data_IF_032586079048
#
_entry.id   IF_032586079048
#
_cell.length_a   1.000
_cell.length_b   1.000
_cell.length_c   1.000
_cell.angle_alpha   90.00
_cell.angle_beta   90.00
_cell.angle_gamma   90.00
#
_symmetry.space_group_name_H-M   'P 1'
#
loop_
_entity.id
_entity.type
_entity.pdbx_description
1 polymer ?
#
# COMPACT_ATOMS: atom_id res chain seq x y z
N UNK A 1 13.11 -13.46 -44.73
CA UNK A 1 12.51 -12.31 -43.77
C UNK A 1 12.42 -13.42 -42.26
N UNK A 2 13.46 -13.39 -41.53
CA UNK A 2 13.37 -14.01 -39.97
C UNK A 2 11.91 -13.10 -39.07
N UNK A 3 11.17 -13.75 -38.89
CA UNK A 3 9.99 -13.39 -38.26
C UNK A 3 10.60 -12.78 -36.51
N UNK A 4 10.61 -11.64 -36.25
CA UNK A 4 11.21 -11.65 -34.82
C UNK A 4 9.95 -12.26 -33.75
N UNK A 5 10.54 -12.75 -32.71
CA UNK A 5 9.49 -13.53 -32.11
C UNK A 5 9.97 -11.85 -31.38
N UNK A 6 8.50 -11.09 -31.06
CA UNK A 6 8.14 -10.16 -29.73
C UNK A 6 8.17 -11.02 -28.60
N UNK A 7 9.66 -11.26 -27.76
CA UNK A 7 9.11 -11.65 -26.66
C UNK A 7 8.24 -10.29 -25.89
N UNK A 8 7.05 -10.99 -25.97
CA UNK A 8 6.22 -10.37 -24.62
C UNK A 8 6.75 -10.90 -23.70
N UNK A 9 7.17 -9.59 -23.04
CA UNK A 9 7.62 -9.58 -21.71
C UNK A 9 6.25 -10.37 -20.69
N UNK A 10 6.65 -11.41 -20.14
CA UNK A 10 5.35 -11.89 -19.14
C UNK A 10 4.89 -10.97 -18.43
N UNK A 11 3.32 -10.59 -19.15
CA UNK A 11 2.78 -9.74 -18.25
C UNK A 11 2.82 -9.88 -16.69
N UNK A 12 3.13 -8.84 -15.74
CA UNK A 12 2.95 -8.62 -14.69
C UNK A 12 1.66 -8.88 -14.24
N UNK A 13 1.57 -9.93 -12.90
CA UNK A 13 -0.12 -10.60 -12.41
C UNK A 13 -0.84 -9.22 -12.74
N UNK A 14 -0.17 -8.35 -11.97
CA UNK A 14 -1.01 -7.07 -11.05
C UNK A 14 -1.00 -5.89 -12.34
N UNK A 15 -0.62 -6.23 -13.39
CA UNK A 15 -1.36 -5.48 -14.83
C UNK A 15 -2.59 -5.84 -14.96
N UNK A 16 -3.14 -7.41 -14.46
CA UNK A 16 -4.38 -8.04 -14.54
C UNK A 16 -5.21 -7.73 -13.38
N UNK A 17 -4.61 -7.03 -12.35
CA UNK A 17 -5.60 -6.76 -11.05
C UNK A 17 -5.52 -5.08 -11.68
N UNK A 18 -4.91 -4.26 -12.40
CA UNK A 18 -5.38 -2.80 -13.20
C UNK A 18 -4.63 -2.06 -12.65
N UNK A 19 -2.91 -2.75 -12.11
CA UNK A 19 -2.36 -1.35 -11.79
C UNK A 19 -1.26 -0.87 -13.22
N UNK A 20 -1.19 0.21 -12.78
CA UNK A 20 -0.19 0.74 -14.04
C UNK A 20 1.25 0.27 -13.35
N UNK A 21 2.51 0.38 -14.63
CA UNK A 21 3.29 -0.24 -14.22
C UNK A 21 3.69 0.59 -13.09
N UNK A 22 3.70 2.07 -13.26
CA UNK A 22 4.27 2.65 -12.23
C UNK A 22 3.67 1.88 -10.63
N UNK A 23 2.52 1.86 -10.20
CA UNK A 23 1.87 1.58 -9.48
C UNK A 23 2.63 0.18 -8.54
N UNK A 24 2.99 -0.15 -9.66
CA UNK A 24 3.85 -1.92 -9.87
C UNK A 24 5.45 -1.66 -9.37
N UNK A 25 5.48 -1.15 -10.35
CA UNK A 25 7.13 -0.82 -9.33
C UNK A 25 7.42 0.12 -8.36
N UNK A 26 6.30 0.83 -7.67
CA UNK A 26 6.73 1.80 -6.34
C UNK A 26 5.82 0.87 -5.29
N UNK A 27 5.28 -0.30 -6.04
CA UNK A 27 4.40 -0.80 -4.32
C UNK A 27 2.84 0.31 -4.12
N UNK A 28 3.01 1.62 -4.88
CA UNK A 28 1.79 2.46 -4.70
C UNK A 28 0.99 3.00 -5.12
N UNK A 29 0.03 3.17 -4.42
CA UNK A 29 -1.07 4.22 -4.94
C UNK A 29 -1.53 5.49 -4.48
N UNK A 30 -1.88 6.71 -5.31
CA UNK A 30 -2.79 8.06 -4.40
C UNK A 30 -4.05 7.25 -3.77
N UNK A 31 -4.87 7.88 -2.95
CA UNK A 31 -5.95 7.97 -2.06
C UNK A 31 -7.10 8.07 -2.73
N UNK A 32 -7.06 9.06 -3.87
CA UNK A 32 -8.01 9.16 -5.23
C UNK A 32 -8.06 7.80 -5.67
N UNK A 33 -6.78 6.99 -5.94
CA UNK A 33 -7.23 5.97 -7.20
C UNK A 33 -6.80 4.34 -6.15
N UNK A 34 -6.61 4.86 -5.11
CA UNK A 34 -7.69 3.70 -3.86
C UNK A 34 -9.21 4.00 -4.10
N UNK A 35 -9.57 4.78 -3.79
CA UNK A 35 -11.08 4.95 -3.95
C UNK A 35 -11.70 4.33 -5.27
N UNK A 36 -11.39 4.65 -6.44
CA UNK A 36 -11.58 3.89 -7.44
C UNK A 36 -11.61 2.50 -7.08
N UNK A 37 -10.36 2.02 -6.98
CA UNK A 37 -10.33 0.55 -6.41
C UNK A 37 -11.20 -0.12 -6.02
N UNK A 38 -11.95 0.56 -4.87
CA UNK A 38 -12.63 0.27 -3.75
C UNK A 38 -14.45 0.69 -4.21
N UNK A 39 -14.47 1.39 -5.29
CA UNK A 39 -15.82 1.35 -6.06
C UNK A 39 -15.88 0.44 -7.15
N UNK A 40 -14.87 -0.33 -7.88
CA UNK A 40 -14.90 -0.87 -9.08
C UNK A 40 -15.45 -1.91 -8.50
N UNK A 41 -16.98 -2.45 -9.81
CA UNK A 41 -17.71 -3.60 -9.33
C UNK A 41 -16.75 -5.23 -9.79
N UNK A 42 -15.67 -5.16 -10.22
CA UNK A 42 -15.03 -6.23 -9.70
C UNK A 42 -13.88 -6.94 -8.68
N UNK A 43 -14.08 -6.05 -8.18
CA UNK A 43 -13.52 -5.72 -6.63
C UNK A 43 -14.02 -6.20 -5.70
N UNK A 44 -13.83 -7.77 -4.77
CA UNK A 44 -14.55 -8.02 -3.25
C UNK A 44 -13.26 -7.43 -2.81
N UNK A 45 -14.10 -6.78 -1.39
CA UNK A 45 -13.49 -6.35 0.03
C UNK A 45 -13.73 -6.98 1.13
N UNK A 46 -12.35 -7.73 1.74
CA UNK A 46 -12.58 -8.43 2.40
C UNK A 46 -12.80 -8.10 3.98
N UNK A 47 -11.53 -7.07 4.22
CA UNK A 47 -11.71 -7.18 5.38
C UNK A 47 -10.85 -5.23 5.53
N UNK A 48 -11.26 -4.17 6.24
CA UNK A 48 -10.64 -3.23 6.93
C UNK A 48 -10.98 -2.90 8.17
N UNK A 49 -9.52 -2.72 8.61
CA UNK A 49 -8.81 -2.90 9.88
C UNK A 49 -8.02 -1.99 10.16
N UNK A 50 -8.02 -1.14 11.43
CA UNK A 50 -7.10 -0.38 12.06
C UNK A 50 -6.10 -1.30 12.56
N UNK A 51 -4.77 -1.59 12.51
CA UNK A 51 -3.63 -2.14 12.59
C UNK A 51 -2.44 -1.18 12.82
N UNK A 52 -1.36 -1.82 14.11
CA UNK A 52 -0.44 -1.07 13.85
C UNK A 52 1.00 -1.97 14.77
N UNK A 53 1.91 -1.55 14.48
CA UNK A 53 3.43 -1.95 14.86
C UNK A 53 4.51 -1.20 15.00
N UNK A 54 5.85 -1.66 15.32
CA UNK A 54 6.87 -0.79 15.73
C UNK A 54 7.17 0.48 14.47
N UNK A 55 6.44 0.02 13.16
CA UNK A 55 6.79 0.66 12.40
C UNK A 55 6.15 1.75 11.74
N UNK A 56 4.36 1.49 12.24
CA UNK A 56 3.49 2.53 12.65
C UNK A 56 2.19 1.99 12.43
N UNK A 57 0.58 2.82 12.86
CA UNK A 57 0.01 2.58 12.48
C UNK A 57 -1.07 3.15 11.79
N UNK A 58 -1.73 2.57 10.82
CA UNK A 58 -2.06 2.52 9.58
C UNK A 58 -4.27 1.38 9.52
N UNK A 59 -4.68 2.38 8.40
CA UNK A 59 -5.33 1.54 8.41
C UNK A 59 -5.39 0.21 7.04
N UNK A 60 -5.73 -1.18 7.11
CA UNK A 60 -5.50 -1.79 6.15
C UNK A 60 -6.67 -2.54 5.50
N UNK A 61 -6.25 -2.69 4.36
CA UNK A 61 -7.61 -3.01 3.44
C UNK A 61 -7.75 -3.95 2.49
N UNK A 62 -7.67 -5.44 2.81
CA UNK A 62 -7.57 -6.07 1.91
C UNK A 62 -8.95 -6.80 0.51
N UNK A 63 -8.49 -6.76 -0.50
CA UNK A 63 -9.15 -6.75 -1.57
C UNK A 63 -8.74 -7.54 -2.47
N UNK A 64 -10.05 -8.79 -3.37
CA UNK A 64 -9.72 -9.64 -4.52
C UNK A 64 -10.03 -8.74 -5.49
N UNK A 65 -9.49 -9.47 -6.61
CA UNK A 65 -10.16 -9.04 -8.34
C UNK A 65 -10.16 -11.28 -8.59
N UNK A 66 -11.13 -11.14 -8.99
CA UNK A 66 -11.08 -12.57 -10.28
C UNK A 66 -10.80 -12.08 -11.42
N UNK A 67 -9.76 -12.57 -12.04
CA UNK A 67 -9.06 -13.13 -13.26
C UNK A 67 -9.52 -14.38 -13.62
N UNK A 68 -9.69 -14.33 -15.14
CA UNK A 68 -10.44 -15.65 -15.60
C UNK A 68 -9.30 -17.14 -15.38
N UNK A 69 -8.23 -16.85 -14.54
CA UNK A 69 -6.89 -17.78 -14.17
C UNK A 69 -6.87 -18.29 -12.63
N UNK A 70 -6.96 -16.69 -11.90
CA UNK A 70 -7.03 -16.79 -10.25
C UNK A 70 -7.66 -16.11 -9.82
N UNK A 71 -7.36 -15.88 -8.45
CA UNK A 71 -8.23 -14.72 -7.47
C UNK A 71 -6.54 -14.19 -7.21
N UNK A 72 -6.85 -12.38 -7.56
CA UNK A 72 -5.28 -11.97 -7.16
C UNK A 72 -5.93 -10.94 -5.70
N UNK A 73 -5.30 -11.61 -4.56
CA UNK A 73 -5.61 -10.63 -3.47
C UNK A 73 -4.37 -9.87 -2.85
N UNK A 74 -4.74 -8.75 -2.76
CA UNK A 74 -3.75 -7.85 -2.15
C UNK A 74 -4.39 -6.91 -1.13
N UNK A 75 -3.32 -6.53 -0.10
CA UNK A 75 -3.59 -5.49 1.52
C UNK A 75 -3.11 -4.23 0.96
N UNK A 76 -3.90 -3.54 1.01
CA UNK A 76 -3.32 -1.91 1.25
C UNK A 76 -3.22 -1.62 2.50
N UNK A 77 -2.23 -0.62 2.96
CA UNK A 77 -2.28 0.32 3.53
C UNK A 77 -1.32 1.59 3.75
N UNK A 78 -2.15 2.33 4.20
CA UNK A 78 -2.89 3.65 4.11
C UNK A 78 -3.14 4.11 5.36
N UNK A 79 -3.32 5.87 5.41
CA UNK A 79 -4.64 6.38 6.48
C UNK A 79 -3.50 6.32 7.66
N UNK A 80 -2.17 6.34 7.89
CA UNK A 80 -1.49 6.04 9.39
C UNK A 80 -0.38 6.80 9.48
N UNK A 81 0.12 6.76 10.66
CA UNK A 81 1.11 7.53 10.88
C UNK A 81 2.34 6.70 10.86
N UNK A 82 3.49 6.94 10.49
CA UNK A 82 4.94 6.02 9.89
C UNK A 82 5.94 6.68 10.85
N UNK A 83 6.49 5.46 11.19
CA UNK A 83 7.53 5.76 12.74
C UNK A 83 8.64 6.33 11.98
N UNK A 84 9.16 5.66 11.15
CA UNK A 84 11.03 5.81 10.19
C UNK A 84 10.67 6.84 9.17
N UNK A 85 9.44 7.15 8.74
CA UNK A 85 9.38 8.23 7.70
C UNK A 85 8.75 9.46 8.80
N UNK A 86 8.48 9.39 9.85
CA UNK A 86 8.10 10.62 10.62
C UNK A 86 6.96 11.34 9.93
N UNK A 87 6.31 11.22 9.32
CA UNK A 87 4.93 11.46 8.89
C UNK A 87 3.57 10.92 8.79
N UNK A 88 2.79 12.06 8.81
CA UNK A 88 1.20 11.04 8.02
C UNK A 88 0.89 10.45 6.56
N UNK A 89 0.04 9.44 6.29
CA UNK A 89 0.26 9.57 5.41
C UNK A 89 -1.35 9.36 5.36
N UNK A 90 -1.44 10.31 4.06
CA UNK A 90 -3.21 11.13 3.93
C UNK A 90 -3.24 10.98 2.16
N UNK A 91 -2.75 11.06 1.40
CA UNK A 91 -2.35 10.89 0.22
C UNK A 91 -2.24 9.99 -0.36
N UNK A 92 -1.32 8.74 0.18
CA UNK A 92 -0.92 7.82 -0.63
C UNK A 92 -1.41 6.23 0.38
N UNK A 93 -0.89 5.30 -0.25
CA UNK A 93 -1.72 3.74 -0.08
C UNK A 93 -0.18 2.72 -0.42
N UNK A 94 0.39 2.63 0.23
CA UNK A 94 1.01 0.71 -0.08
C UNK A 94 0.51 -0.45 -0.17
N UNK A 95 0.98 -1.02 -1.26
CA UNK A 95 0.16 -2.17 -1.16
C UNK A 95 1.37 -3.96 -0.90
N UNK A 96 1.20 -4.75 -0.97
CA UNK A 96 1.50 -6.08 -0.87
C UNK A 96 0.72 -6.97 -1.46
N UNK A 97 0.60 -8.18 -1.90
CA UNK A 97 0.33 -9.35 -2.36
C UNK A 97 -0.40 -10.34 -1.02
N UNK A 98 -1.30 -10.51 -0.57
CA UNK A 98 -1.86 -11.11 -0.03
C UNK A 98 -2.34 -12.60 -0.30
N UNK A 99 -1.76 -14.10 0.58
CA UNK A 99 -2.14 -15.38 0.11
C UNK A 99 -4.06 -15.92 0.44
N UNK A 100 -4.07 -16.42 -0.47
CA UNK A 100 -5.50 -16.80 -0.08
C UNK A 100 -5.69 -17.58 1.44
N UNK A 101 -5.10 -18.18 2.17
CA UNK A 101 -5.46 -18.65 3.27
C UNK A 101 -5.21 -17.63 4.45
N UNK A 102 -4.68 -16.70 4.25
CA UNK A 102 -4.89 -15.31 5.00
C UNK A 102 -6.33 -15.33 5.95
N UNK A 103 -6.41 -14.97 7.59
CA UNK A 103 -7.30 -14.38 8.19
C UNK A 103 -8.14 -13.65 7.46
N UNK A 104 -7.45 -12.20 6.79
CA UNK A 104 -7.68 -10.97 6.26
C UNK A 104 -8.68 -11.21 5.13
N UNK A 105 -8.71 -12.64 4.37
CA UNK A 105 -9.30 -13.31 3.34
C UNK A 105 -10.73 -13.70 3.63
N UNK A 106 -11.21 -14.50 5.24
CA UNK A 106 -12.23 -14.49 5.14
C UNK A 106 -13.54 -14.24 5.36
N UNK A 107 -13.50 -12.86 5.23
CA UNK A 107 -14.78 -11.91 5.08
C UNK A 107 -15.26 -11.81 4.06
N UNK A 108 -16.39 -10.90 3.75
CA UNK A 108 -16.58 -9.72 2.36
C UNK A 108 -16.94 -8.73 3.70
N UNK A 109 -16.85 -7.48 3.01
CA UNK A 109 -17.40 -6.30 3.74
C UNK A 109 -18.08 -5.31 2.54
N UNK A 110 -19.21 -4.87 2.85
CA UNK A 110 -20.20 -3.89 2.01
C UNK A 110 -19.05 -2.91 1.51
N UNK A 111 -19.13 -2.53 0.09
CA UNK A 111 -18.22 -1.57 -0.49
C UNK A 111 -18.27 0.13 0.56
N UNK A 112 -19.92 0.11 0.56
CA UNK A 112 -20.31 1.06 1.12
C UNK A 112 -19.54 1.49 2.36
N UNK A 113 -19.82 0.34 3.07
CA UNK A 113 -19.14 0.05 4.15
C UNK A 113 -17.47 0.26 4.89
N UNK A 114 -16.74 0.00 3.43
CA UNK A 114 -15.69 0.27 3.28
C UNK A 114 -15.09 1.24 3.24
N UNK A 115 -15.70 2.11 1.90
CA UNK A 115 -15.38 3.26 1.89
C UNK A 115 -15.85 4.41 2.93
N UNK A 116 -16.96 4.03 3.62
CA UNK A 116 -17.17 4.87 4.75
C UNK A 116 -16.43 4.64 6.00
N UNK A 117 -15.63 3.51 6.29
CA UNK A 117 -14.46 3.37 7.38
C UNK A 117 -13.17 4.29 6.90
N UNK A 118 -12.91 4.04 5.31
CA UNK A 118 -11.53 4.84 5.15
C UNK A 118 -12.03 6.00 4.84
N UNK A 119 -12.86 6.64 4.61
CA UNK A 119 -12.99 8.36 4.79
C UNK A 119 -13.07 8.73 6.09
N UNK A 120 -13.72 7.93 7.12
CA UNK A 120 -13.95 8.68 8.10
C UNK A 120 -12.86 8.32 9.11
N UNK A 121 -11.66 7.52 8.78
CA UNK A 121 -10.46 7.45 9.04
C UNK A 121 -9.50 8.69 8.78
N UNK A 122 -9.64 8.90 7.52
CA UNK A 122 -8.80 10.43 6.83
C UNK A 122 -9.32 11.28 7.45
N UNK A 123 -11.01 11.27 7.72
CA UNK A 123 -11.12 13.09 8.39
C UNK A 123 -10.95 12.98 9.93
N UNK A 124 -10.41 11.39 10.71
CA UNK A 124 -9.86 11.44 12.07
C UNK A 124 -8.47 11.75 11.91
N UNK A 125 -7.78 11.75 11.19
CA UNK A 125 -6.13 11.62 11.20
C UNK A 125 -6.13 13.19 11.09
N UNK A 126 -6.98 13.83 9.76
CA UNK A 126 -6.33 14.77 9.26
C UNK A 126 -5.74 15.90 10.05
N UNK A 127 -6.82 15.94 11.11
CA UNK A 127 -5.84 17.77 11.95
C UNK A 127 -4.67 17.24 12.47
N UNK A 128 -4.52 16.12 12.68
CA UNK A 128 -2.68 15.66 13.16
C UNK A 128 -1.83 15.67 12.18
N UNK A 129 -1.98 15.18 10.76
CA UNK A 129 -1.50 15.45 9.80
C UNK A 129 -1.09 16.84 9.31
N UNK A 130 -1.81 17.40 9.48
CA UNK A 130 -2.15 19.18 9.09
C UNK A 130 -1.10 19.74 10.09
N UNK A 131 -0.76 19.62 11.27
CA UNK A 131 -0.15 19.44 12.70
C UNK A 131 1.46 19.61 12.48
N UNK A 132 1.71 18.05 11.85
CA UNK A 132 2.94 17.19 12.14
C UNK A 132 3.80 17.93 10.99
N UNK A 133 5.29 18.22 11.44
CA UNK A 133 6.27 18.30 10.78
C UNK A 133 7.37 17.65 10.70
N UNK A 134 7.29 16.36 9.44
CA UNK A 134 8.41 15.44 9.15
C UNK A 134 9.78 16.10 9.72
N UNK A 135 10.39 15.30 10.71
CA UNK A 135 12.17 15.38 10.96
C UNK A 135 12.99 15.36 10.05
N UNK A 136 13.83 16.23 9.68
CA UNK A 136 14.96 15.40 9.32
C UNK A 136 15.68 14.25 8.71
N UNK A 137 15.77 13.51 9.54
CA UNK A 137 15.96 11.85 10.28
C UNK A 137 14.57 11.27 9.00
N UNK A 138 13.03 11.79 9.51
CA UNK A 138 12.27 11.23 8.87
C UNK A 138 12.16 11.70 7.36
N UNK A 139 12.73 12.99 6.66
CA UNK A 139 12.75 12.95 4.91
C UNK A 139 14.15 12.04 4.99
N UNK A 140 15.32 11.69 5.63
CA UNK A 140 16.21 10.82 5.04
C UNK A 140 15.77 9.67 5.06
N UNK A 141 15.25 8.76 5.91
CA UNK A 141 14.46 7.48 5.64
C UNK A 141 13.59 7.53 4.14
N UNK A 142 13.32 8.80 4.14
CA UNK A 142 12.00 8.37 2.80
C UNK A 142 13.19 8.74 1.58
N UNK A 143 14.57 9.32 1.56
CA UNK A 143 14.94 9.09 0.46
C UNK A 143 15.93 7.20 0.29
N UNK A 144 16.05 6.90 1.54
CA UNK A 144 16.50 5.63 1.14
C UNK A 144 15.34 4.66 0.49
N UNK A 145 13.97 4.87 1.23
CA UNK A 145 13.18 3.65 1.27
C UNK A 145 12.99 3.72 -0.50
N UNK A 146 12.75 5.18 -1.53
CA UNK A 146 12.41 5.07 -2.47
C UNK A 146 13.56 4.77 -3.27
N UNK A 147 15.01 4.49 -2.65
CA UNK A 147 16.29 3.62 -3.59
C UNK A 147 16.12 1.84 -3.19
N UNK A 148 15.38 1.83 -2.14
CA UNK A 148 15.79 0.51 -1.95
C UNK A 148 14.58 -0.55 -2.01
N UNK A 149 13.89 0.10 -0.87
CA UNK A 149 12.27 -0.50 0.13
C UNK A 149 11.99 -0.07 1.04
N UNK A 150 11.28 -0.06 1.84
CA UNK A 150 11.05 0.01 3.12
C UNK A 150 11.94 -1.00 3.94
N UNK A 151 12.18 -2.19 3.83
CA UNK A 151 12.73 -2.75 4.46
C UNK A 151 14.37 -2.95 4.47
N UNK A 152 14.83 -2.36 3.24
CA UNK A 152 16.14 -2.53 2.92
C UNK A 152 16.22 -1.19 3.61
N UNK A 153 15.37 0.08 3.62
CA UNK A 153 15.67 1.60 4.36
C UNK A 153 16.12 1.41 5.38
N UNK A 154 15.13 0.56 6.01
CA UNK A 154 15.34 0.24 7.49
C UNK A 154 16.30 -0.31 8.08
N UNK A 155 17.11 -1.08 6.98
CA UNK A 155 18.24 -2.16 7.71
C UNK A 155 19.07 -0.65 7.52
N UNK A 156 19.60 -0.20 6.20
CA UNK A 156 20.82 0.54 6.70
C UNK A 156 20.59 2.15 7.31
N UNK A 157 19.26 2.40 7.55
CA UNK A 157 18.90 3.12 8.35
C UNK A 157 19.47 3.12 10.01
N UNK A 158 18.69 1.69 10.32
CA UNK A 158 19.40 1.51 12.17
C UNK A 158 20.72 1.23 11.97
N UNK A 159 21.37 0.47 10.46
CA UNK A 159 23.28 0.48 10.75
C UNK A 159 23.85 1.64 11.20
N UNK A 160 23.16 2.71 10.56
CA UNK A 160 23.63 4.09 10.54
C UNK A 160 23.18 4.97 11.92
N UNK A 161 22.13 4.61 12.73
CA UNK A 161 21.91 4.98 13.99
C UNK A 161 22.89 3.97 14.77
N UNK A 162 23.27 2.89 15.07
CA UNK A 162 23.85 1.91 15.26
C UNK A 162 25.49 2.51 15.17
N UNK A 163 25.67 3.07 13.96
CA UNK A 163 27.13 3.26 13.87
C UNK A 163 27.45 4.77 14.56
N UNK A 164 26.26 5.85 14.88
CA UNK A 164 26.54 7.09 15.51
C UNK A 164 26.28 7.05 17.27
N UNK A 165 25.97 5.74 17.80
CA UNK A 165 25.92 5.50 18.94
C UNK A 165 27.42 5.26 19.61
#
# INVERSE_FOLDING_TARGET
MKKESLRLTPENPYQKFGFTESEILFYRITHQRFLEILRDPKNKIHKVEDSGNTYGEFLFVTISRENYERQLIVTFYGLGFHEYRDRWFTDEWHWYPTFTNSESCKGEINKDDALRKVEARKEEILPYAEKATQSEAGHFFEILADLTDDDGAIAEFDDLLGFLG
#
